data_IF_479681413729
#
_entry.id   IF_479681413729
#
_cell.length_a   1.000
_cell.length_b   1.000
_cell.length_c   1.000
_cell.angle_alpha   90.00
_cell.angle_beta   90.00
_cell.angle_gamma   90.00
#
_symmetry.space_group_name_H-M   'P 1'
#
loop_
_entity.id
_entity.type
_entity.pdbx_description
1 polymer ?
#
# COMPACT_ATOMS: atom_id res chain seq x y z
N UNK A 1 -0.91 -28.70 22.72
CA UNK A 1 -1.73 -28.08 21.57
C UNK A 1 -1.85 -26.72 20.75
N UNK A 2 -0.97 -27.34 19.68
CA UNK A 2 -0.86 -26.33 18.22
C UNK A 2 -2.05 -26.18 17.61
N UNK A 3 -2.74 -25.21 17.42
CA UNK A 3 -3.49 -24.58 16.44
C UNK A 3 -2.61 -23.87 15.06
N UNK A 4 -2.77 -24.81 13.93
CA UNK A 4 -2.32 -24.57 12.72
C UNK A 4 -3.88 -23.48 12.22
N UNK A 5 -2.94 -22.50 11.58
CA UNK A 5 -4.13 -21.69 10.79
C UNK A 5 -3.63 -21.73 9.51
N UNK A 6 -4.45 -23.16 8.32
CA UNK A 6 -3.86 -23.07 7.03
C UNK A 6 -4.55 -21.92 6.16
N UNK A 7 -2.95 -21.12 5.95
CA UNK A 7 -3.37 -20.49 4.72
C UNK A 7 -3.01 -21.16 3.11
N UNK A 8 -4.34 -21.41 2.82
CA UNK A 8 -4.67 -22.06 1.27
C UNK A 8 -4.70 -20.90 0.36
N UNK A 9 -3.80 -20.30 -0.32
CA UNK A 9 -3.96 -20.11 -1.30
C UNK A 9 -5.67 -19.48 -1.87
N UNK A 10 -5.43 -18.03 -2.31
CA UNK A 10 -6.56 -17.48 -3.58
C UNK A 10 -5.82 -17.25 -4.40
N UNK A 11 -6.12 -17.59 -5.94
CA UNK A 11 -5.74 -16.86 -7.17
C UNK A 11 -6.92 -15.91 -7.69
N UNK A 12 -6.17 -14.31 -7.04
CA UNK A 12 -7.39 -13.87 -7.53
C UNK A 12 -7.20 -13.25 -8.97
N UNK A 13 -7.94 -13.95 -9.56
CA UNK A 13 -8.38 -13.47 -11.23
C UNK A 13 -9.42 -12.20 -10.91
N UNK A 14 -9.18 -11.26 -11.48
CA UNK A 14 -9.43 -10.19 -11.12
C UNK A 14 -10.17 -9.45 -10.10
N UNK A 15 -9.43 -7.69 -10.23
CA UNK A 15 -9.25 -7.02 -8.92
C UNK A 15 -10.89 -7.06 -7.85
N UNK A 16 -11.89 -7.24 -8.66
CA UNK A 16 -13.07 -6.64 -8.36
C UNK A 16 -13.39 -7.64 -7.25
N UNK A 17 -13.34 -8.82 -6.91
CA UNK A 17 -13.78 -9.35 -5.70
C UNK A 17 -12.82 -9.15 -4.31
N UNK A 18 -11.34 -9.03 -4.67
CA UNK A 18 -10.98 -8.47 -3.09
C UNK A 18 -11.89 -7.67 -2.21
N UNK A 19 -12.63 -6.91 -2.24
CA UNK A 19 -12.79 -6.00 -1.21
C UNK A 19 -14.05 -6.98 -0.22
N UNK A 20 -14.33 -8.09 -0.68
CA UNK A 20 -15.62 -9.04 -0.29
C UNK A 20 -14.32 -9.85 1.52
N UNK A 21 -13.44 -10.02 0.67
CA UNK A 21 -12.74 -10.76 2.17
C UNK A 21 -12.35 -9.79 3.26
N UNK A 22 -12.12 -8.78 2.78
CA UNK A 22 -12.26 -8.08 3.88
C UNK A 22 -13.02 -7.52 4.92
N UNK A 23 -14.30 -8.26 4.96
CA UNK A 23 -15.54 -8.22 5.83
C UNK A 23 -15.15 -9.61 6.58
N UNK A 24 -14.57 -10.22 6.75
CA UNK A 24 -14.38 -10.79 8.10
C UNK A 24 -13.61 -11.16 8.86
N UNK A 25 -12.23 -9.88 8.47
CA UNK A 25 -11.66 -9.88 9.19
C UNK A 25 -11.72 -8.70 10.24
N UNK A 26 -12.80 -7.68 9.80
CA UNK A 26 -12.98 -6.91 10.78
C UNK A 26 -12.08 -7.06 12.41
N UNK A 27 -12.20 -7.78 12.80
CA UNK A 27 -11.46 -7.76 14.39
C UNK A 27 -9.67 -7.22 14.75
N UNK A 28 -8.98 -7.41 13.48
CA UNK A 28 -7.08 -7.43 13.46
C UNK A 28 -6.98 -6.24 12.41
N UNK A 29 -6.89 -5.28 13.01
CA UNK A 29 -5.83 -4.14 11.77
C UNK A 29 -4.99 -3.98 12.39
N UNK A 30 -3.68 -4.41 11.39
CA UNK A 30 -2.42 -4.28 12.04
C UNK A 30 -2.13 -3.17 11.18
N UNK A 31 -2.56 -2.45 10.37
CA UNK A 31 -2.19 -1.01 10.26
C UNK A 31 -3.24 -0.13 10.71
N UNK A 32 -3.12 0.99 11.04
CA UNK A 32 -3.62 2.54 11.75
C UNK A 32 -4.53 2.96 10.30
N UNK A 33 -4.92 3.98 10.54
CA UNK A 33 -6.05 4.30 9.62
C UNK A 33 -5.04 6.00 8.80
N UNK A 34 -5.43 6.21 7.64
CA UNK A 34 -4.38 7.62 7.78
C UNK A 34 -3.19 7.25 6.73
N UNK A 35 -3.77 6.02 6.23
CA UNK A 35 -2.21 5.34 6.01
C UNK A 35 -2.00 5.31 4.46
N UNK A 36 -1.05 6.14 3.86
CA UNK A 36 -0.49 5.61 2.58
C UNK A 36 -0.30 3.87 2.13
N UNK A 37 -0.06 3.44 1.23
CA UNK A 37 -0.15 1.80 0.83
C UNK A 37 0.39 1.54 -0.91
N UNK A 38 1.08 0.82 -1.21
CA UNK A 38 1.33 0.51 -2.28
C UNK A 38 1.43 -1.65 -2.49
N UNK A 39 0.49 -1.79 -3.63
CA UNK A 39 0.45 -2.96 -4.03
C UNK A 39 2.00 -3.68 -4.32
N UNK A 40 2.19 -4.63 -4.03
CA UNK A 40 3.33 -5.29 -4.40
C UNK A 40 3.45 -6.49 -5.26
N UNK A 41 1.82 -7.29 -5.05
CA UNK A 41 1.38 -8.19 -6.31
C UNK A 41 0.22 -8.52 -6.01
N UNK A 42 -0.11 -9.08 -7.99
CA UNK A 42 -1.60 -8.85 -8.39
C UNK A 42 -1.94 -8.11 -9.26
N UNK A 43 -2.10 -7.11 -8.63
CA UNK A 43 -2.50 -5.32 -8.54
C UNK A 43 -0.67 -4.54 -8.50
N UNK A 44 -0.37 -5.38 -8.82
CA UNK A 44 1.00 -4.73 -8.41
C UNK A 44 1.39 -3.07 -8.83
N UNK A 45 2.05 -2.38 -8.24
CA UNK A 45 2.27 -1.02 -8.12
C UNK A 45 1.03 -0.40 -7.88
N UNK A 46 0.07 -0.50 -7.76
CA UNK A 46 -0.96 0.48 -7.74
C UNK A 46 -0.89 1.22 -5.96
N UNK A 47 -1.16 2.28 -5.80
CA UNK A 47 -1.35 2.96 -5.06
C UNK A 47 -2.66 3.33 -4.42
N UNK A 48 -2.58 3.20 -3.02
CA UNK A 48 -4.08 3.47 -1.92
C UNK A 48 -3.74 3.98 -0.90
N UNK A 49 -4.56 5.02 -0.44
CA UNK A 49 -4.94 5.28 1.30
C UNK A 49 -5.77 4.56 1.47
N UNK A 50 -6.05 4.50 2.79
CA UNK A 50 -6.70 4.08 3.73
C UNK A 50 -7.22 4.90 4.60
N UNK A 51 -8.42 5.41 4.76
CA UNK A 51 -8.93 6.66 6.18
C UNK A 51 -9.23 5.63 6.92
N UNK A 52 -9.64 4.26 7.48
CA UNK A 52 -10.02 3.41 8.11
C UNK A 52 -8.60 2.60 8.82
N UNK A 53 -8.38 1.79 9.84
CA UNK A 53 -7.97 1.56 10.52
C UNK A 53 -8.07 -0.27 9.05
N UNK A 54 -7.19 -0.14 8.90
CA UNK A 54 -6.92 -1.72 7.81
C UNK A 54 -5.67 -2.94 7.85
N UNK A 55 -6.17 -4.36 7.23
CA UNK A 55 -5.07 -4.83 7.46
C UNK A 55 -4.35 -5.32 6.28
N UNK A 56 -3.27 -5.40 5.89
CA UNK A 56 -2.43 -5.14 4.97
C UNK A 56 -1.55 -6.74 5.31
N UNK A 57 -1.58 -7.32 3.87
CA UNK A 57 -1.34 -8.33 3.68
C UNK A 57 0.56 -8.15 3.32
N UNK A 58 0.76 -9.40 3.36
CA UNK A 58 2.53 -9.23 3.31
C UNK A 58 3.40 -8.70 2.00
N UNK A 59 2.13 -8.43 0.76
CA UNK A 59 2.38 -8.10 -0.42
C UNK A 59 1.86 -6.46 -0.51
N UNK A 60 1.59 -6.00 0.64
CA UNK A 60 0.96 -4.76 0.80
C UNK A 60 2.08 -3.67 1.14
N UNK A 61 2.68 -2.76 0.95
CA UNK A 61 3.99 -2.17 1.26
C UNK A 61 3.26 -0.97 1.65
N UNK A 62 3.23 -0.44 2.91
CA UNK A 62 3.21 0.38 3.60
C UNK A 62 4.60 1.18 4.83
N UNK A 63 4.19 2.42 5.29
CA UNK A 63 4.99 2.95 5.12
C UNK A 63 5.04 3.45 6.71
N UNK A 64 5.66 3.83 7.42
CA UNK A 64 6.02 3.96 9.10
C UNK A 64 6.42 5.17 8.47
N UNK A 65 5.65 6.90 8.68
CA UNK A 65 6.00 7.87 8.78
C UNK A 65 6.78 8.50 9.36
N UNK A 66 7.75 8.89 9.77
CA UNK A 66 8.57 9.95 10.72
C UNK A 66 7.62 11.30 10.72
N UNK A 67 7.63 11.90 12.38
CA UNK A 67 7.17 13.40 12.46
C UNK A 67 6.72 14.17 11.66
N UNK A 68 7.96 14.04 11.14
CA UNK A 68 8.16 15.58 9.73
C UNK A 68 7.62 15.11 8.51
N UNK A 69 6.76 14.03 7.78
CA UNK A 69 6.04 13.48 6.79
C UNK A 69 5.08 12.91 6.78
N UNK A 70 4.11 13.97 6.94
CA UNK A 70 2.37 13.61 6.75
C UNK A 70 2.42 12.49 5.47
N UNK A 71 1.34 11.61 6.00
CA UNK A 71 1.04 10.37 5.25
C UNK A 71 0.25 10.93 4.22
N UNK A 72 -0.38 11.72 4.22
CA UNK A 72 -0.87 12.39 3.01
C UNK A 72 -0.45 12.86 1.50
N UNK A 73 0.40 13.51 2.41
CA UNK A 73 1.57 13.95 1.47
C UNK A 73 2.59 12.85 1.29
N UNK A 74 2.98 12.20 1.67
CA UNK A 74 3.39 10.54 1.27
C UNK A 74 2.70 9.73 -0.11
N UNK A 75 1.09 9.32 0.10
CA UNK A 75 0.46 9.42 -0.77
C UNK A 75 0.54 10.33 -2.26
N UNK A 76 0.46 11.79 -2.24
CA UNK A 76 0.52 12.27 -3.49
C UNK A 76 1.61 12.38 -4.05
N UNK A 77 2.94 12.28 -3.59
CA UNK A 77 4.45 11.63 -4.22
C UNK A 77 4.67 10.54 -4.41
N UNK A 78 3.79 9.57 -4.13
CA UNK A 78 3.76 8.04 -4.57
C UNK A 78 3.06 8.40 -5.78
N UNK A 79 1.47 8.80 -5.46
CA UNK A 79 0.90 8.95 -7.29
C UNK A 79 1.43 9.80 -7.88
N UNK A 80 2.36 11.36 -7.84
CA UNK A 80 2.94 12.11 -8.40
C UNK A 80 4.30 10.68 -9.35
N UNK A 81 5.08 10.01 -8.93
CA UNK A 81 6.25 8.94 -9.22
C UNK A 81 5.10 7.69 -9.84
N UNK A 82 4.09 7.44 -9.85
CA UNK A 82 3.06 6.08 -10.41
C UNK A 82 3.95 5.66 -11.70
N UNK A 83 3.92 6.47 -12.16
CA UNK A 83 4.28 5.82 -14.08
C UNK A 83 5.77 5.88 -13.57
N UNK A 84 6.81 5.64 -12.81
CA UNK A 84 8.38 5.12 -12.30
C UNK A 84 7.97 4.22 -11.45
N UNK A 85 6.82 3.43 -10.67
CA UNK A 85 6.67 2.22 -9.96
C UNK A 85 5.94 1.51 -10.86
N UNK A 86 5.28 1.46 -11.80
CA UNK A 86 4.64 0.88 -12.68
C UNK A 86 6.05 0.31 -13.54
N UNK A 87 6.62 0.86 -13.84
CA UNK A 87 7.81 0.50 -14.72
C UNK A 87 9.24 -0.25 -13.87
N UNK A 88 8.71 -0.10 -12.98
CA UNK A 88 9.39 -1.28 -11.71
C UNK A 88 8.86 -2.73 -11.89
N UNK A 89 7.50 -2.68 -12.19
CA UNK A 89 6.87 -3.77 -12.00
C UNK A 89 7.41 -5.03 -13.13
N UNK A 90 7.50 -6.05 -12.39
CA UNK A 90 7.63 -7.40 -13.26
C UNK A 90 6.32 -7.94 -13.93
N UNK A 91 6.45 -7.76 -15.30
CA UNK A 91 5.34 -8.60 -15.79
C UNK A 91 5.55 -9.87 -15.92
N UNK A 92 4.62 -10.63 -15.38
CA UNK A 92 4.36 -12.13 -15.52
C UNK A 92 3.15 -12.62 -14.99
N UNK A 93 2.64 -14.10 -15.04
CA UNK A 93 1.26 -13.99 -14.78
C UNK A 93 1.07 -13.93 -13.52
N UNK A 94 1.50 -13.39 -12.34
CA UNK A 94 1.31 -12.25 -11.72
C UNK A 94 2.35 -12.01 -11.23
N UNK A 95 1.82 -10.40 -11.76
CA UNK A 95 2.66 -8.80 -11.65
C UNK A 95 3.52 -8.97 -10.33
N UNK A 96 4.76 -8.56 -10.16
CA UNK A 96 5.08 -8.27 -8.71
C UNK A 96 6.11 -6.93 -8.99
N UNK A 97 5.91 -6.03 -7.50
CA UNK A 97 6.63 -5.38 -7.63
C UNK A 97 7.74 -5.34 -6.63
N UNK A 98 8.98 -5.69 -6.78
CA UNK A 98 9.87 -5.34 -5.79
C UNK A 98 10.08 -4.76 -4.70
N UNK A 99 10.66 -4.84 -3.53
CA UNK A 99 10.42 -3.80 -2.21
C UNK A 99 11.67 -3.10 -2.51
N UNK A 100 12.69 -3.31 -3.48
CA UNK A 100 13.88 -2.37 -3.55
C UNK A 100 13.44 -1.60 -4.37
N UNK A 101 12.10 -1.52 -5.12
CA UNK A 101 12.19 -0.28 -6.10
C UNK A 101 11.40 0.80 -5.31
N UNK A 102 10.61 0.57 -4.10
CA UNK A 102 10.02 1.33 -3.00
C UNK A 102 11.16 1.85 -2.03
N UNK A 103 12.03 0.78 -2.12
CA UNK A 103 12.89 1.60 -1.25
C UNK A 103 14.15 2.73 -1.84
N UNK A 104 14.19 2.65 -3.05
CA UNK A 104 15.02 3.67 -3.69
C UNK A 104 14.41 4.47 -4.35
N UNK A 105 12.98 4.92 -3.62
CA UNK A 105 12.18 5.80 -4.65
C UNK A 105 12.99 7.53 -3.41
N UNK A 106 13.44 8.21 -3.96
CA UNK A 106 13.30 9.41 -3.39
C UNK A 106 12.71 10.66 -2.99
N UNK A 107 12.30 10.51 -2.05
CA UNK A 107 10.98 11.42 -2.06
C UNK A 107 11.43 12.70 -1.00
N UNK A 108 10.98 14.33 -1.91
CA UNK A 108 10.96 15.30 -1.32
C UNK A 108 10.38 15.74 -0.23
N UNK A 109 10.91 16.33 0.80
CA UNK A 109 9.96 16.59 2.30
C UNK A 109 10.03 18.10 2.61
N UNK A 110 9.12 18.65 2.37
CA UNK A 110 9.05 20.44 2.70
C UNK A 110 8.80 20.11 3.87
N UNK A 111 9.00 21.40 4.55
CA UNK A 111 8.22 22.05 5.61
C UNK A 111 6.38 21.04 5.72
N UNK A 112 6.42 20.90 7.03
CA UNK A 112 5.20 20.20 7.83
C UNK A 112 3.75 21.35 7.12
N UNK A 113 4.05 22.19 7.09
CA UNK A 113 2.90 23.64 6.88
C UNK A 113 2.50 23.00 5.03
N UNK A 114 3.46 23.21 4.61
CA UNK A 114 3.59 23.59 2.88
C UNK A 114 3.07 21.61 2.50
N UNK A 115 3.12 20.47 3.51
CA UNK A 115 2.65 19.27 3.30
C UNK A 115 0.86 19.11 3.35
N UNK A 116 0.37 20.41 4.24
CA UNK A 116 -0.73 20.37 4.77
C UNK A 116 -1.37 20.99 4.07
N UNK A 117 -0.93 22.02 3.00
CA UNK A 117 -1.41 22.68 1.90
C UNK A 117 -2.05 22.07 0.80
N UNK A 118 -1.70 20.83 0.24
CA UNK A 118 -2.10 19.97 -0.76
C UNK A 118 -3.16 19.21 -0.08
N UNK A 119 -4.43 19.80 -1.38
CA UNK A 119 -5.21 19.37 -0.76
C UNK A 119 -5.73 17.92 -1.44
N UNK A 120 -6.70 17.04 -0.79
CA UNK A 120 -6.84 15.53 -1.27
C UNK A 120 -8.06 15.96 -2.26
N UNK A 121 -7.44 15.18 -3.39
CA UNK A 121 -8.97 14.92 -4.36
C UNK A 121 -9.41 13.88 -4.30
#
# INVERSE_FOLDING_TARGET
MVLEINANYFFCLNIWWCFLVFKILKYYSNRKDNTAYVIGAGAAGEIGYSYIDFWAADDCYTFDCPPDLNNRYLYFVLMSQQSKILSQVRKSSIPRLPRTAIEQLVIPVPPIKEQESIPFR
#
